data_IF_764108851992
#
_entry.id   IF_764108851992
#
_cell.length_a   1.000
_cell.length_b   1.000
_cell.length_c   1.000
_cell.angle_alpha   90.00
_cell.angle_beta   90.00
_cell.angle_gamma   90.00
#
_symmetry.space_group_name_H-M   'P 1'
#
loop_
_entity.id
_entity.type
_entity.pdbx_description
1 polymer ?
#
# COMPACT_ATOMS: atom_id res chain seq x y z
N UNK A 1 14.40 -5.31 -17.59
CA UNK A 1 13.22 -4.46 -16.94
C UNK A 1 13.75 -3.09 -16.76
N UNK A 2 13.21 -2.71 -17.04
CA UNK A 2 13.45 -0.65 -17.35
C UNK A 2 13.40 -0.21 -15.99
N UNK A 3 14.06 0.67 -16.20
CA UNK A 3 14.40 1.81 -14.74
C UNK A 3 13.40 1.99 -13.90
N UNK A 4 12.06 2.12 -14.55
CA UNK A 4 10.95 2.67 -14.27
C UNK A 4 10.40 1.85 -14.00
N UNK A 5 10.17 0.17 -14.36
CA UNK A 5 9.50 -1.06 -14.24
C UNK A 5 9.62 -1.80 -12.91
N UNK A 6 10.89 -1.65 -12.14
CA UNK A 6 10.99 -1.70 -10.76
C UNK A 6 10.50 -1.22 -10.19
N UNK A 7 10.49 0.17 -9.93
CA UNK A 7 9.30 0.63 -8.43
C UNK A 7 7.89 0.42 -8.98
N UNK A 8 7.65 0.37 -10.70
CA UNK A 8 5.98 0.08 -10.57
C UNK A 8 5.76 -1.56 -9.93
N UNK A 9 6.99 -2.27 -10.34
CA UNK A 9 6.01 -3.82 -9.70
C UNK A 9 6.81 -3.82 -8.33
N UNK A 10 7.27 -3.25 -7.60
CA UNK A 10 7.08 -2.45 -6.24
C UNK A 10 5.79 -2.11 -5.44
N UNK A 11 5.39 -1.01 -6.00
CA UNK A 11 4.06 -0.38 -6.04
C UNK A 11 2.70 -1.32 -5.96
N UNK A 12 2.80 -2.01 -7.07
CA UNK A 12 1.79 -3.19 -7.60
C UNK A 12 1.75 -4.64 -6.10
N UNK A 13 2.98 -4.75 -5.84
CA UNK A 13 3.23 -5.87 -5.07
C UNK A 13 2.88 -4.96 -3.59
N UNK A 14 3.36 -3.62 -2.93
CA UNK A 14 2.37 -3.20 -1.94
C UNK A 14 1.16 -2.79 -2.49
N UNK A 15 0.32 -2.62 -3.43
CA UNK A 15 -1.15 -2.17 -3.96
C UNK A 15 -1.70 -3.83 -3.03
N UNK A 16 -1.44 -4.67 -3.62
CA UNK A 16 -1.81 -6.12 -3.25
C UNK A 16 -1.71 -6.57 -1.33
N UNK A 17 -0.87 -5.96 -0.85
CA UNK A 17 -1.01 -5.91 0.26
C UNK A 17 -1.70 -5.15 0.87
N UNK A 18 -1.96 -4.28 0.73
CA UNK A 18 -2.59 -2.85 1.19
C UNK A 18 -4.20 -3.63 0.94
N UNK A 19 -4.17 -3.58 -0.08
CA UNK A 19 -5.83 -4.53 -0.42
C UNK A 19 -6.58 -5.51 0.40
N UNK A 20 -5.23 -6.80 1.10
CA UNK A 20 -5.53 -7.75 1.74
C UNK A 20 -5.78 -7.15 3.10
N UNK A 21 -5.07 -5.93 3.74
CA UNK A 21 -5.02 -5.49 4.62
C UNK A 21 -6.58 -4.53 5.18
N UNK A 22 -7.20 -4.04 3.87
CA UNK A 22 -8.02 -4.06 3.56
C UNK A 22 -9.32 -4.26 4.23
N UNK A 23 -9.46 -5.79 3.18
CA UNK A 23 -10.18 -6.74 3.53
C UNK A 23 -10.30 -6.76 5.00
N UNK A 24 -8.97 -7.02 5.95
CA UNK A 24 -8.81 -7.60 6.88
C UNK A 24 -9.55 -6.27 7.84
N UNK A 25 -9.71 -5.09 7.76
CA UNK A 25 -10.09 -3.91 8.60
C UNK A 25 -11.82 -4.02 7.84
N UNK A 26 -12.22 -4.52 6.60
CA UNK A 26 -13.49 -4.71 6.06
C UNK A 26 -14.68 -5.58 7.42
N UNK A 27 -13.60 -7.25 7.44
CA UNK A 27 -14.08 -8.35 8.03
C UNK A 27 -14.29 -7.85 10.06
N UNK A 28 -12.94 -7.02 9.96
CA UNK A 28 -13.14 -6.13 11.51
C UNK A 28 -14.28 -5.50 11.50
N UNK A 29 -14.82 -4.89 10.84
CA UNK A 29 -15.64 -4.28 10.82
C UNK A 29 -17.17 -4.40 10.83
N UNK A 30 -17.08 -5.67 10.53
CA UNK A 30 -18.68 -6.70 10.36
C UNK A 30 -18.15 -7.73 12.00
N UNK A 31 -17.77 -7.44 12.27
CA UNK A 31 -17.81 -8.80 13.95
C UNK A 31 -18.33 -8.34 14.41
N UNK A 32 -19.33 -8.82 15.55
CA UNK A 32 -20.04 -8.87 16.71
C UNK A 32 -19.41 -7.78 17.57
N UNK A 33 -18.42 -8.23 17.83
CA UNK A 33 -17.40 -7.04 19.09
C UNK A 33 -16.10 -6.97 18.00
N UNK A 34 -15.99 -5.68 17.94
CA UNK A 34 -14.75 -4.77 17.31
C UNK A 34 -13.65 -4.82 18.08
N UNK A 35 -12.97 -5.86 18.06
CA UNK A 35 -11.65 -4.67 18.72
C UNK A 35 -10.58 -3.69 18.43
N UNK A 36 -11.12 -2.86 19.18
CA UNK A 36 -11.17 -1.30 18.82
C UNK A 36 -9.41 -1.43 18.17
N UNK A 37 -8.32 -1.90 19.73
CA UNK A 37 -6.78 -1.54 19.18
C UNK A 37 -6.18 -2.40 17.99
N UNK A 38 -7.34 -3.41 17.55
CA UNK A 38 -6.52 -3.89 16.51
C UNK A 38 -6.93 -3.23 15.05
N UNK A 39 -8.57 -2.78 15.20
CA UNK A 39 -8.47 -1.79 14.24
C UNK A 39 -7.43 -0.51 13.63
N UNK A 40 -6.92 0.37 15.19
CA UNK A 40 -5.96 0.99 14.78
C UNK A 40 -5.00 0.78 14.30
N UNK A 41 -4.70 -0.38 14.61
CA UNK A 41 -3.17 -0.92 14.47
C UNK A 41 -3.80 -1.39 12.63
N UNK A 42 -4.54 -1.79 12.12
CA UNK A 42 -4.88 -1.69 10.68
C UNK A 42 -4.51 -1.01 9.97
N UNK A 43 -5.21 0.03 10.44
CA UNK A 43 -5.45 1.57 9.60
C UNK A 43 -4.06 2.27 9.70
N UNK A 44 -3.27 1.96 10.86
CA UNK A 44 -1.61 2.37 11.32
C UNK A 44 -0.68 1.99 9.64
N UNK A 45 -1.25 1.13 9.86
CA UNK A 45 -0.54 0.11 8.88
C UNK A 45 -0.92 0.43 7.41
N UNK A 46 -2.26 0.73 7.30
CA UNK A 46 -2.86 0.93 5.88
C UNK A 46 -2.05 2.13 5.19
N UNK A 47 -1.93 3.08 6.34
CA UNK A 47 -1.16 4.48 5.85
C UNK A 47 0.01 4.16 5.64
N UNK A 48 1.25 3.26 6.07
CA UNK A 48 2.52 3.17 5.88
C UNK A 48 2.05 2.66 4.68
N UNK A 49 1.23 1.45 4.57
CA UNK A 49 1.61 1.25 2.82
C UNK A 49 1.05 2.37 1.30
N UNK A 50 0.12 2.92 2.35
CA UNK A 50 -0.24 4.30 0.77
C UNK A 50 1.21 4.75 0.95
N UNK A 51 1.81 5.21 2.57
CA UNK A 51 3.36 5.76 1.60
C UNK A 51 4.24 5.30 1.15
N UNK A 52 4.24 3.78 1.68
CA UNK A 52 4.78 3.04 0.41
C UNK A 52 5.17 3.26 -1.09
N UNK A 53 4.10 3.39 -1.58
CA UNK A 53 3.11 2.92 -2.46
C UNK A 53 3.52 4.85 -3.42
N UNK A 54 3.33 5.13 -2.80
CA UNK A 54 3.50 6.52 -3.22
C UNK A 54 4.83 7.17 -3.18
N UNK A 55 5.90 6.83 -2.40
CA UNK A 55 6.98 6.49 -2.45
C UNK A 55 8.01 5.82 -3.84
N UNK A 56 7.12 4.88 -4.02
CA UNK A 56 7.35 3.82 -5.18
C UNK A 56 6.79 4.87 -6.17
N UNK A 57 5.88 4.96 -6.56
CA UNK A 57 4.83 6.13 -7.97
C UNK A 57 6.09 6.77 -7.98
N UNK A 58 6.73 7.63 -6.91
CA UNK A 58 7.62 9.37 -7.43
C UNK A 58 8.37 8.97 -7.56
N UNK A 59 9.23 7.99 -7.37
CA UNK A 59 10.58 7.32 -8.09
C UNK A 59 10.23 7.04 -9.42
N UNK A 60 9.34 6.05 -9.65
CA UNK A 60 9.15 5.72 -11.02
C UNK A 60 9.03 6.49 -11.92
N UNK A 61 7.80 8.03 -11.45
CA UNK A 61 8.08 9.53 -12.31
C UNK A 61 8.95 10.06 -12.76
N UNK A 62 10.36 10.28 -11.39
CA UNK A 62 11.65 10.69 -11.74
C UNK A 62 12.62 9.69 -12.28
N UNK A 63 12.16 8.99 -12.47
CA UNK A 63 12.92 7.99 -13.83
C UNK A 63 12.77 8.02 -14.97
N UNK A 64 11.29 7.98 -15.01
CA UNK A 64 10.48 8.38 -16.39
C UNK A 64 11.05 9.53 -16.52
N UNK A 65 11.21 10.64 -15.99
CA UNK A 65 11.62 11.97 -16.46
C UNK A 65 12.51 12.16 -17.02
N UNK A 66 13.50 11.86 -16.03
CA UNK A 66 14.75 11.35 -16.43
C UNK A 66 15.21 10.60 -17.54
N UNK A 67 14.96 9.64 -18.11
CA UNK A 67 15.07 8.69 -19.47
C UNK A 67 14.25 9.24 -20.52
N UNK A 68 13.36 10.01 -20.42
CA UNK A 68 13.12 11.30 -21.65
C UNK A 68 13.14 12.44 -22.26
#
# INVERSE_FOLDING_TARGET
MSSVDEPLGRAEALLARLNERREALERLAEADEVEGDAAVDLIAELAELAREIETELTRARTLADAGG
#
